data_IF_760660034520
#
_entry.id   IF_760660034520
#
_cell.length_a   1.000
_cell.length_b   1.000
_cell.length_c   1.000
_cell.angle_alpha   90.00
_cell.angle_beta   90.00
_cell.angle_gamma   90.00
#
_symmetry.space_group_name_H-M   'P 1'
#
loop_
_entity.id
_entity.type
_entity.pdbx_description
1 polymer ?
#
# COMPACT_ATOMS: atom_id res chain seq x y z
N UNK A 1 -11.12 36.71 -35.74
CA UNK A 1 -9.78 37.55 -35.26
C UNK A 1 -9.34 36.16 -33.54
N UNK A 2 -7.78 36.07 -33.50
CA UNK A 2 -7.35 35.24 -33.15
C UNK A 2 -6.99 36.12 -31.67
N UNK A 3 -6.41 35.66 -30.70
CA UNK A 3 -6.47 36.22 -29.31
C UNK A 3 -5.41 36.46 -29.06
N UNK A 4 -4.29 37.58 -28.69
CA UNK A 4 -2.78 37.34 -28.42
C UNK A 4 -2.48 36.66 -27.11
N UNK A 5 -1.78 35.86 -26.92
CA UNK A 5 -1.56 35.32 -25.90
C UNK A 5 -1.68 35.44 -24.55
N UNK A 6 -2.76 34.87 -23.37
CA UNK A 6 -3.13 35.28 -22.56
C UNK A 6 -1.90 35.67 -21.02
N UNK A 7 -0.94 34.97 -21.53
CA UNK A 7 0.45 34.61 -20.04
C UNK A 7 1.40 35.95 -20.55
N UNK A 8 1.50 35.75 -21.98
CA UNK A 8 3.11 36.47 -22.65
C UNK A 8 2.32 37.61 -23.28
N UNK A 9 1.30 37.86 -23.84
CA UNK A 9 0.58 38.79 -24.71
C UNK A 9 1.38 38.81 -26.02
N UNK A 10 2.27 37.60 -26.22
CA UNK A 10 2.51 37.60 -28.13
C UNK A 10 1.52 37.20 -28.72
N UNK A 11 1.49 38.03 -30.15
CA UNK A 11 0.27 37.87 -31.38
C UNK A 11 -0.14 36.81 -31.50
N UNK A 12 -1.40 36.07 -31.91
CA UNK A 12 -1.44 35.07 -31.97
C UNK A 12 -0.90 34.43 -33.27
N UNK A 13 -0.15 35.23 -34.30
CA UNK A 13 0.84 35.33 -35.61
C UNK A 13 1.61 34.40 -35.00
N UNK A 14 2.67 34.79 -33.71
CA UNK A 14 3.90 34.04 -33.25
C UNK A 14 3.60 32.66 -32.94
N UNK A 15 2.24 32.27 -32.31
CA UNK A 15 2.13 30.64 -31.86
C UNK A 15 2.73 30.24 -30.95
N UNK A 16 3.33 30.60 -29.87
CA UNK A 16 3.89 30.53 -28.83
C UNK A 16 3.45 29.52 -27.80
N UNK A 17 3.71 28.68 -27.15
CA UNK A 17 3.28 27.29 -26.08
C UNK A 17 2.86 27.76 -24.88
N UNK A 18 3.07 28.88 -24.28
CA UNK A 18 2.66 29.84 -23.07
C UNK A 18 1.34 28.97 -22.31
N UNK A 19 0.55 29.09 -23.24
CA UNK A 19 -0.92 28.51 -22.79
C UNK A 19 -1.54 26.90 -22.72
N UNK A 20 -0.10 26.61 -23.74
CA UNK A 20 -0.41 24.99 -23.90
C UNK A 20 0.27 24.81 -22.29
N UNK A 21 1.27 24.99 -21.93
CA UNK A 21 1.95 24.56 -20.81
C UNK A 21 1.38 25.13 -19.83
N UNK A 22 0.50 25.68 -19.74
CA UNK A 22 -0.24 26.24 -18.56
C UNK A 22 -1.07 24.94 -17.92
N UNK A 23 -1.59 25.05 -19.12
CA UNK A 23 -2.45 24.10 -19.36
C UNK A 23 -2.17 22.33 -18.72
N UNK A 24 -0.86 21.80 -19.07
CA UNK A 24 -0.57 20.71 -18.95
C UNK A 24 -0.10 20.55 -17.72
N UNK A 25 0.55 21.98 -17.21
CA UNK A 25 0.87 21.73 -15.34
C UNK A 25 -0.53 21.86 -15.03
N UNK A 26 -1.58 22.52 -15.10
CA UNK A 26 -3.00 22.37 -14.83
C UNK A 26 -3.32 21.04 -14.21
N UNK A 27 -3.57 20.43 -15.63
CA UNK A 27 -3.63 18.73 -15.56
C UNK A 27 -3.26 18.41 -14.35
N UNK A 28 -1.58 17.97 -14.36
CA UNK A 28 -1.36 17.42 -13.63
C UNK A 28 -1.63 17.99 -12.05
N UNK A 29 -1.86 19.03 -11.83
CA UNK A 29 -1.83 19.57 -10.27
C UNK A 29 -3.36 18.99 -10.55
N UNK A 30 -4.48 18.90 -10.82
CA UNK A 30 -5.80 18.47 -10.66
C UNK A 30 -6.10 17.05 -10.70
N UNK A 31 -5.00 15.81 -11.61
CA UNK A 31 -4.68 14.64 -11.40
C UNK A 31 -4.07 14.39 -10.17
N UNK A 32 -3.59 14.95 -10.02
CA UNK A 32 -2.53 14.67 -7.99
C UNK A 32 -3.19 14.70 -7.02
N UNK A 33 -4.25 16.08 -6.98
CA UNK A 33 -5.19 16.51 -6.16
C UNK A 33 -6.33 15.17 -6.06
N UNK A 34 -7.04 15.01 -7.25
CA UNK A 34 -8.06 14.06 -7.49
C UNK A 34 -7.79 12.43 -7.39
N UNK A 35 -6.57 12.06 -8.40
CA UNK A 35 -6.53 10.53 -8.47
C UNK A 35 -5.60 10.02 -7.39
N UNK A 36 -4.82 10.81 -6.71
CA UNK A 36 -3.95 10.16 -6.03
C UNK A 36 -4.73 10.13 -4.40
N UNK A 37 -5.73 10.29 -3.94
CA UNK A 37 -6.63 9.97 -2.95
C UNK A 37 -7.32 8.54 -3.38
N UNK A 38 -7.89 8.74 -4.76
CA UNK A 38 -8.16 7.29 -5.16
C UNK A 38 -7.76 5.98 -5.10
N UNK A 39 -6.44 5.87 -5.69
CA UNK A 39 -5.12 5.05 -5.88
C UNK A 39 -5.04 4.89 -4.55
N UNK A 40 -4.83 5.68 -3.19
CA UNK A 40 -4.88 5.41 -2.28
C UNK A 40 -5.75 4.56 -1.05
N UNK A 41 -7.14 4.88 -1.76
CA UNK A 41 -7.88 4.34 -1.47
C UNK A 41 -8.00 2.33 -1.96
N UNK A 42 -7.97 2.31 -3.27
CA UNK A 42 -8.10 1.31 -3.80
C UNK A 42 -6.67 0.53 -3.54
N UNK A 43 -5.57 1.01 -3.27
CA UNK A 43 -4.13 0.50 -2.82
C UNK A 43 -4.86 -0.35 -1.33
N UNK A 44 -5.46 0.49 -0.03
CA UNK A 44 -5.68 -0.13 0.88
C UNK A 44 -6.61 -0.80 0.81
N UNK A 45 -7.58 -1.11 0.19
CA UNK A 45 -8.75 -1.71 -0.45
C UNK A 45 -8.50 -3.34 -0.60
N UNK A 46 -7.43 -3.38 -1.28
CA UNK A 46 -6.71 -4.41 -2.51
C UNK A 46 -5.85 -5.11 -1.30
N UNK A 47 -4.94 -4.02 -0.75
CA UNK A 47 -4.26 -4.96 0.29
C UNK A 47 -4.54 -6.09 1.42
N UNK A 48 -5.75 -4.88 1.94
CA UNK A 48 -6.54 -5.42 2.74
C UNK A 48 -6.87 -6.92 2.49
N UNK A 49 -8.12 -7.08 1.27
CA UNK A 49 -8.53 -8.54 0.44
C UNK A 49 -7.35 -9.12 0.14
N UNK A 50 -6.26 -8.62 -0.22
CA UNK A 50 -4.97 -9.92 -0.54
C UNK A 50 -4.85 -10.54 0.71
N UNK A 51 -4.58 -9.86 1.40
CA UNK A 51 -4.01 -10.08 2.94
C UNK A 51 -5.01 -11.44 3.51
N UNK A 52 -6.31 -10.98 3.84
CA UNK A 52 -7.35 -11.28 4.44
C UNK A 52 -7.37 -12.86 3.55
N UNK A 53 -7.62 -12.61 2.37
CA UNK A 53 -7.18 -14.25 1.50
C UNK A 53 -6.55 -14.99 1.80
N UNK A 54 -4.77 -14.54 1.66
CA UNK A 54 -3.94 -15.29 2.05
C UNK A 54 -4.01 -15.81 3.22
N UNK A 55 -4.51 -15.38 4.42
CA UNK A 55 -4.63 -15.44 5.58
C UNK A 55 -5.34 -16.79 5.79
N UNK A 56 -6.41 -16.57 5.33
CA UNK A 56 -7.64 -17.61 5.57
C UNK A 56 -7.30 -18.81 4.87
N UNK A 57 -6.53 -18.98 3.61
CA UNK A 57 -5.91 -20.21 2.78
C UNK A 57 -4.60 -20.48 3.36
N UNK A 58 -3.88 -20.02 4.54
CA UNK A 58 -3.17 -20.38 5.09
C UNK A 58 -3.68 -21.19 6.31
N UNK A 59 -4.44 -21.17 7.22
CA UNK A 59 -5.30 -21.32 8.66
C UNK A 59 -5.74 -22.70 7.90
N UNK A 60 -6.22 -22.89 6.39
CA UNK A 60 -7.06 -24.26 6.14
C UNK A 60 -5.91 -25.09 6.22
N UNK A 61 -4.78 -24.84 5.70
CA UNK A 61 -3.42 -25.31 4.82
C UNK A 61 -2.69 -25.86 6.32
N UNK A 62 -2.76 -25.04 7.42
CA UNK A 62 -2.19 -24.96 9.08
C UNK A 62 -3.13 -25.94 9.76
N UNK A 63 -4.47 -26.10 9.90
CA UNK A 63 -5.36 -26.76 10.04
C UNK A 63 -5.50 -28.14 10.03
N UNK A 64 -5.34 -28.50 8.38
CA UNK A 64 -4.89 -30.09 7.80
C UNK A 64 -3.80 -30.38 8.50
N UNK A 65 -2.80 -30.10 8.27
CA UNK A 65 -0.68 -30.47 9.27
C UNK A 65 -1.52 -30.50 10.65
N UNK A 66 -1.94 -29.62 11.65
CA UNK A 66 -2.37 -30.01 12.58
C UNK A 66 -3.16 -31.18 13.28
N UNK A 67 -4.29 -31.16 12.00
CA UNK A 67 -5.02 -32.70 12.16
C UNK A 67 -3.99 -33.47 12.04
N UNK A 68 -3.13 -33.81 10.72
CA UNK A 68 -2.53 -34.83 10.07
C UNK A 68 -1.17 -35.25 11.77
N UNK A 69 -1.02 -34.53 11.75
CA UNK A 69 0.08 -34.15 13.46
C UNK A 69 -0.56 -34.86 14.59
N UNK A 70 -1.53 -34.21 14.80
CA UNK A 70 -2.29 -35.10 16.14
C UNK A 70 -2.44 -36.69 16.03
N UNK A 71 -2.95 -37.11 14.76
CA UNK A 71 -3.26 -38.28 14.08
C UNK A 71 -2.09 -39.12 14.07
N UNK A 72 -0.96 -38.84 14.00
CA UNK A 72 0.42 -39.10 13.68
C UNK A 72 1.23 -39.38 15.29
N UNK A 73 0.96 -38.41 16.22
CA UNK A 73 1.15 -38.88 17.52
C UNK A 73 0.08 -39.80 17.95
N UNK A 74 -0.19 -39.99 17.55
CA UNK A 74 -1.86 -40.96 18.40
C UNK A 74 -1.13 -42.57 17.76
N UNK A 75 -0.87 -42.33 16.58
CA UNK A 75 -0.12 -43.26 16.23
C UNK A 75 1.35 -44.10 16.70
N UNK A 76 2.15 -42.94 17.25
CA UNK A 76 3.25 -42.95 17.64
C UNK A 76 3.34 -43.89 19.24
N UNK A 77 2.00 -43.17 19.96
CA UNK A 77 1.37 -43.64 21.03
C UNK A 77 1.07 -44.89 21.19
N UNK A 78 0.53 -45.34 20.44
CA UNK A 78 -0.60 -46.54 19.96
C UNK A 78 0.69 -47.81 19.70
N UNK A 79 1.60 -47.36 19.19
CA UNK A 79 2.87 -48.12 19.01
C UNK A 79 4.15 -48.20 20.01
N UNK A 80 4.09 -47.48 20.47
CA UNK A 80 4.89 -47.43 21.56
C UNK A 80 4.54 -47.97 23.14
N UNK A 81 2.99 -47.42 22.86
CA UNK A 81 2.64 -48.69 24.20
C UNK A 81 1.93 -50.55 23.91
N UNK A 82 1.89 -50.50 22.36
CA UNK A 82 1.98 -52.04 22.20
C UNK A 82 2.57 -53.09 22.13
N UNK A 83 4.24 -52.56 21.48
CA UNK A 83 5.50 -53.34 21.62
C UNK A 83 6.11 -52.89 22.88
N UNK A 84 6.19 -52.07 23.20
CA UNK A 84 7.08 -51.66 25.23
C UNK A 84 6.57 -51.54 25.86
N UNK A 85 5.06 -51.88 26.21
CA UNK A 85 4.44 -51.24 27.17
C UNK A 85 5.06 -49.50 27.84
N UNK A 86 5.27 -48.68 27.24
CA UNK A 86 5.93 -47.53 27.46
C UNK A 86 5.73 -46.68 26.65
N UNK A 87 5.49 -45.24 27.39
CA UNK A 87 5.39 -43.88 26.71
C UNK A 87 6.09 -43.74 25.16
N UNK A 88 5.87 -43.28 24.49
CA UNK A 88 6.75 -43.05 23.37
C UNK A 88 8.06 -42.23 23.72
N UNK A 89 9.06 -42.47 23.30
CA UNK A 89 10.46 -42.19 23.39
C UNK A 89 10.62 -40.15 22.89
N UNK A 90 11.19 -39.66 23.92
CA UNK A 90 11.16 -38.43 23.73
C UNK A 90 11.43 -37.68 22.18
N UNK A 91 12.21 -38.04 21.90
CA UNK A 91 13.32 -37.73 20.42
C UNK A 91 11.99 -37.99 19.60
N UNK A 92 11.42 -38.87 19.33
CA UNK A 92 10.43 -39.05 18.26
C UNK A 92 9.44 -38.32 18.48
N UNK A 93 8.90 -37.73 19.49
CA UNK A 93 7.88 -36.91 19.98
C UNK A 93 8.40 -35.22 19.16
N UNK A 94 9.91 -34.88 19.12
CA UNK A 94 10.76 -33.99 19.16
C UNK A 94 10.96 -33.64 17.66
N UNK A 95 11.30 -34.80 17.46
CA UNK A 95 11.04 -35.16 15.85
C UNK A 95 9.39 -34.39 14.47
N UNK A 96 8.78 -35.61 15.74
CA UNK A 96 7.50 -35.02 14.54
C UNK A 96 6.99 -33.37 14.92
N UNK A 97 7.24 -33.00 16.20
CA UNK A 97 7.01 -31.50 16.29
C UNK A 97 7.88 -30.77 15.17
N UNK A 98 9.18 -30.86 15.07
CA UNK A 98 10.18 -30.31 14.19
C UNK A 98 9.82 -30.35 12.83
N UNK A 99 9.07 -31.53 12.51
CA UNK A 99 8.41 -31.67 10.72
C UNK A 99 7.19 -31.32 10.93
N UNK A 100 6.23 -31.10 11.85
CA UNK A 100 4.69 -30.09 11.87
C UNK A 100 5.43 -28.61 11.92
N UNK A 101 6.63 -28.03 12.43
CA UNK A 101 6.76 -26.62 12.61
C UNK A 101 7.75 -26.58 10.83
N UNK A 102 8.27 -27.20 10.40
CA UNK A 102 9.13 -26.86 8.69
C UNK A 102 8.06 -27.32 8.15
N UNK A 103 6.75 -27.82 8.01
CA UNK A 103 5.66 -28.21 7.46
C UNK A 103 4.40 -27.10 7.17
N UNK A 104 4.32 -26.21 8.43
CA UNK A 104 3.60 -25.00 8.65
C UNK A 104 4.65 -23.99 7.91
N UNK A 105 6.21 -23.43 8.38
CA UNK A 105 6.93 -22.79 7.55
C UNK A 105 6.75 -22.68 5.91
N UNK A 106 6.54 -23.78 5.55
CA UNK A 106 6.87 -24.15 4.17
C UNK A 106 5.59 -24.23 3.33
N UNK A 107 4.13 -24.16 4.01
CA UNK A 107 2.85 -23.41 3.70
C UNK A 107 2.55 -22.02 3.85
N UNK A 108 3.29 -21.43 4.63
CA UNK A 108 3.14 -19.94 4.81
C UNK A 108 3.70 -19.69 4.08
N UNK A 109 5.47 -20.13 3.29
CA UNK A 109 5.99 -19.01 2.33
C UNK A 109 5.47 -19.83 0.99
N UNK A 110 4.59 -20.84 0.64
CA UNK A 110 3.98 -21.24 -0.38
C UNK A 110 2.85 -20.15 -0.52
N UNK A 111 2.10 -19.62 0.97
CA UNK A 111 1.24 -18.89 0.71
C UNK A 111 1.22 -17.82 0.32
N UNK A 112 2.53 -17.11 0.85
CA UNK A 112 2.73 -15.74 0.53
C UNK A 112 3.86 -15.31 -1.13
N UNK A 113 3.75 -16.84 -1.53
CA UNK A 113 4.20 -16.63 -3.05
C UNK A 113 3.18 -16.35 -4.22
N UNK A 114 2.02 -16.91 -3.52
CA UNK A 114 0.69 -16.41 -4.06
C UNK A 114 0.43 -14.79 -4.38
N UNK A 115 0.81 -13.69 -3.58
CA UNK A 115 0.62 -12.32 -3.79
C UNK A 115 0.43 -11.73 -5.22
N UNK A 116 1.69 -11.87 -5.95
CA UNK A 116 1.15 -11.35 -7.72
C UNK A 116 0.11 -11.31 -8.00
N UNK A 117 -0.55 -12.74 -7.81
CA UNK A 117 -1.80 -13.32 -8.85
C UNK A 117 -3.11 -12.98 -7.83
N UNK A 118 -2.85 -13.04 -6.65
CA UNK A 118 -4.07 -12.70 -5.74
C UNK A 118 -4.01 -10.97 -5.90
N UNK A 119 -3.21 -10.37 -5.92
CA UNK A 119 -3.56 -8.46 -6.05
C UNK A 119 -4.04 -8.72 -7.01
N UNK A 120 -3.63 -8.92 -8.57
CA UNK A 120 -4.04 -9.17 -10.05
C UNK A 120 -5.10 -9.24 -10.04
N UNK A 121 -5.75 -10.19 -9.35
CA UNK A 121 -7.31 -10.50 -9.19
C UNK A 121 -7.92 -9.19 -8.38
N UNK A 122 -7.42 -9.15 -7.71
CA UNK A 122 -8.23 -7.96 -6.57
C UNK A 122 -7.95 -6.51 -7.39
N UNK A 123 -6.93 -6.20 -8.28
CA UNK A 123 -7.21 -5.01 -9.06
C UNK A 123 -7.95 -5.24 -10.21
N UNK A 124 -8.09 -6.49 -11.01
CA UNK A 124 -9.23 -6.49 -12.06
C UNK A 124 -10.50 -6.46 -11.92
N UNK A 125 -11.40 -6.39 -10.49
CA UNK A 125 -12.24 -6.22 -9.88
C UNK A 125 -12.49 -4.69 -9.93
N UNK A 126 -11.53 -3.63 -10.10
CA UNK A 126 -11.60 -2.13 -10.09
C UNK A 126 -11.93 -1.54 -11.30
N UNK A 127 -13.13 -1.09 -11.38
CA UNK A 127 -13.51 -0.56 -12.75
C UNK A 127 -13.94 0.97 -12.61
N UNK A 128 -12.86 1.52 -13.16
CA UNK A 128 -12.80 3.39 -13.58
C UNK A 128 -13.70 3.46 -15.09
N UNK A 129 -14.28 4.28 -14.94
CA UNK A 129 -15.35 4.48 -16.50
C UNK A 129 -15.37 6.02 -16.62
N UNK A 130 -15.22 6.21 -17.77
CA UNK A 130 -15.57 7.70 -17.93
C UNK A 130 -16.65 7.99 -18.69
N UNK A 131 -17.44 9.37 -17.70
CA UNK A 131 -18.53 9.85 -19.26
C UNK A 131 -18.24 9.94 -20.09
N UNK A 132 -19.41 9.57 -21.05
CA UNK A 132 -19.41 9.88 -22.33
C UNK A 132 -19.56 11.54 -22.84
N UNK A 133 -19.00 11.71 -23.72
CA UNK A 133 -18.91 12.63 -24.18
C UNK A 133 -20.49 14.17 -24.51
N UNK A 134 -21.37 12.87 -24.81
CA UNK A 134 -22.98 13.48 -24.81
C UNK A 134 -23.86 13.81 -23.41
N UNK A 135 -23.32 13.40 -22.22
CA UNK A 135 -23.92 13.49 -21.22
C UNK A 135 -23.68 15.02 -20.88
N UNK A 136 -25.17 15.21 -20.10
CA UNK A 136 -25.16 16.58 -19.99
C UNK A 136 -23.98 17.32 -18.47
N UNK A 137 -23.78 16.14 -17.83
CA UNK A 137 -22.55 16.60 -16.51
C UNK A 137 -21.19 16.89 -17.22
N UNK A 138 -21.09 16.62 -18.57
CA UNK A 138 -20.15 17.04 -19.17
C UNK A 138 -19.99 18.07 -20.48
N UNK A 139 -21.06 18.08 -21.01
CA UNK A 139 -21.31 19.65 -21.70
C UNK A 139 -21.85 20.49 -20.52
N UNK A 140 -22.30 20.77 -19.30
CA UNK A 140 -22.89 22.00 -18.93
C UNK A 140 -22.36 21.65 -17.41
N UNK A 141 -20.69 21.68 -17.20
CA UNK A 141 -20.51 21.70 -16.21
C UNK A 141 -20.83 22.72 -14.98
N UNK A 142 -21.23 22.11 -13.86
CA UNK A 142 -21.11 23.22 -12.75
C UNK A 142 -20.54 24.12 -12.47
N UNK A 143 -19.61 24.98 -13.05
CA UNK A 143 -18.38 25.68 -12.92
C UNK A 143 -18.62 27.11 -13.27
N UNK A 144 -20.06 27.38 -13.81
CA UNK A 144 -20.33 28.78 -14.34
C UNK A 144 -21.26 29.42 -13.02
N UNK A 145 -21.34 29.39 -11.93
CA UNK A 145 -21.53 30.17 -10.85
C UNK A 145 -19.83 31.03 -10.17
N UNK A 146 -19.83 31.71 -10.39
CA UNK A 146 -18.60 32.72 -9.61
C UNK A 146 -18.48 32.65 -8.51
N UNK A 147 -17.48 32.37 -7.83
CA UNK A 147 -17.40 32.40 -6.12
C UNK A 147 -17.98 33.37 -5.59
N UNK A 148 -19.71 33.01 -5.31
CA UNK A 148 -19.97 34.13 -4.71
C UNK A 148 -19.13 34.39 -3.26
N UNK A 149 -18.54 36.01 -3.25
CA UNK A 149 -17.76 36.57 -1.93
C UNK A 149 -18.48 36.65 -0.89
N UNK A 150 -18.06 35.71 -0.02
CA UNK A 150 -19.07 35.74 1.88
C UNK A 150 -19.56 37.25 2.11
N UNK A 151 -20.53 37.64 1.88
CA UNK A 151 -21.37 38.63 2.07
C UNK A 151 -21.59 38.84 4.19
N UNK A 152 -20.66 39.21 4.43
CA UNK A 152 -20.44 39.62 5.60
C UNK A 152 -21.41 40.57 5.83
N UNK A 153 -23.07 40.60 5.79
CA UNK A 153 -24.29 41.20 6.34
C UNK A 153 -24.23 40.90 7.61
N UNK A 154 -24.18 42.16 8.39
CA UNK A 154 -24.43 42.17 9.94
C UNK A 154 -26.18 41.25 9.73
N UNK A 155 -26.54 41.04 10.84
CA UNK A 155 -27.84 40.52 11.44
C UNK A 155 -28.29 41.59 12.27
N UNK A 156 -28.85 42.94 12.03
CA UNK A 156 -29.75 43.42 12.71
C UNK A 156 -30.96 42.69 13.56
N UNK A 157 -31.25 42.61 14.94
CA UNK A 157 -32.01 42.03 15.46
C UNK A 157 -33.58 42.69 15.56
N UNK A 158 -34.35 41.78 15.53
CA UNK A 158 -35.72 41.85 16.10
C UNK A 158 -36.50 41.01 16.78
N UNK A 159 -36.61 40.93 17.85
CA UNK A 159 -37.38 40.37 19.10
C UNK A 159 -38.83 39.59 18.98
N UNK A 160 -39.09 38.22 19.10
CA UNK A 160 -40.16 38.14 19.64
C UNK A 160 -40.14 36.98 20.14
N UNK A 161 -40.75 36.69 21.64
CA UNK A 161 -41.18 35.90 22.32
C UNK A 161 -41.51 34.66 22.75
N UNK A 162 -40.93 33.48 22.85
CA UNK A 162 -41.29 31.94 22.67
C UNK A 162 -40.73 30.78 23.35
N UNK A 163 -40.87 30.54 25.13
CA UNK A 163 -39.93 30.15 25.46
C UNK A 163 -40.59 28.35 24.94
N UNK A 164 -39.70 27.78 24.53
CA UNK A 164 -39.75 26.23 24.70
C UNK A 164 -38.17 25.58 24.37
N UNK A 165 -37.92 24.84 25.37
CA UNK A 165 -36.82 23.92 25.44
C UNK A 165 -36.35 23.00 24.63
N UNK A 166 -34.88 22.94 24.20
CA UNK A 166 -34.86 22.58 22.86
C UNK A 166 -34.40 20.81 23.13
N UNK A 167 -34.70 19.67 21.80
CA UNK A 167 -34.39 19.11 21.51
C UNK A 167 -33.08 18.43 21.69
N UNK A 168 -32.91 17.27 22.59
CA UNK A 168 -31.16 16.98 22.91
C UNK A 168 -30.87 16.29 21.37
N UNK A 169 -30.04 16.52 20.60
CA UNK A 169 -29.64 16.14 19.29
C UNK A 169 -28.05 15.26 19.71
N UNK A 170 -28.27 13.79 19.52
CA UNK A 170 -27.16 13.48 19.65
C UNK A 170 -25.82 13.71 18.82
N UNK A 171 -24.71 13.17 19.17
CA UNK A 171 -23.10 13.27 18.77
C UNK A 171 -23.23 12.67 17.59
N UNK A 172 -22.74 12.81 16.20
CA UNK A 172 -22.20 11.87 15.10
C UNK A 172 -21.07 10.99 15.62
N UNK A 173 -21.48 9.67 15.64
CA UNK A 173 -20.21 8.96 15.84
C UNK A 173 -19.18 8.70 15.30
N UNK A 174 -17.98 9.82 15.31
CA UNK A 174 -16.20 9.52 15.35
C UNK A 174 -16.19 8.14 14.69
N UNK A 175 -16.33 7.80 13.71
CA UNK A 175 -15.25 6.30 13.04
C UNK A 175 -13.88 6.80 13.07
N UNK A 176 -13.35 7.49 13.47
CA UNK A 176 -11.55 7.07 13.78
C UNK A 176 -11.01 7.10 14.73
N UNK A 177 -11.31 5.95 15.37
CA UNK A 177 -10.30 4.98 16.32
C UNK A 177 -10.19 3.92 15.86
N UNK A 178 -10.19 3.12 14.77
CA UNK A 178 -9.40 1.65 14.81
C UNK A 178 -8.24 1.36 14.19
N UNK A 179 -7.89 2.30 13.58
CA UNK A 179 -6.55 1.51 13.61
C UNK A 179 -5.01 1.55 13.78
N UNK A 180 -5.41 2.11 14.98
CA UNK A 180 -4.07 2.22 16.08
C UNK A 180 -3.67 1.05 16.93
N UNK A 181 -4.61 0.11 16.38
CA UNK A 181 -4.21 -1.29 17.23
C UNK A 181 -3.48 -2.61 16.62
N UNK A 182 -3.68 -2.48 15.42
CA UNK A 182 -2.68 -3.56 14.57
C UNK A 182 -1.86 -3.72 14.15
N UNK A 183 -0.82 -2.13 14.73
CA UNK A 183 0.61 -2.33 14.24
C UNK A 183 1.19 -3.45 15.30
N UNK A 184 0.86 -4.40 16.04
CA UNK A 184 1.84 -5.17 16.31
C UNK A 184 2.37 -6.83 15.96
N UNK A 185 3.27 -7.13 15.21
CA UNK A 185 3.93 -8.18 15.27
C UNK A 185 4.39 -8.58 13.85
N UNK A 186 5.47 -7.78 13.13
CA UNK A 186 6.46 -7.72 12.47
C UNK A 186 7.43 -6.69 12.79
N UNK A 187 9.01 -7.07 13.27
CA UNK A 187 9.92 -6.47 13.77
C UNK A 187 10.32 -5.96 12.05
N UNK A 188 10.49 -4.81 12.02
CA UNK A 188 11.39 -4.76 10.55
C UNK A 188 13.00 -4.80 10.95
N UNK A 189 13.40 -5.32 9.90
CA UNK A 189 15.09 -5.71 10.01
C UNK A 189 15.63 -4.03 10.70
N UNK A 190 16.38 -3.95 11.04
CA UNK A 190 17.34 -3.02 12.16
C UNK A 190 17.93 -2.33 10.74
N UNK A 191 17.88 -1.50 10.42
CA UNK A 191 18.51 -0.10 9.75
C UNK A 191 20.11 0.06 10.82
N UNK A 192 20.92 -0.35 10.47
CA UNK A 192 22.50 -0.39 10.82
C UNK A 192 22.75 1.23 10.85
N UNK A 193 22.75 1.83 11.54
CA UNK A 193 23.75 3.72 11.88
C UNK A 193 25.14 3.62 10.70
N UNK A 194 24.63 4.24 9.76
CA UNK A 194 25.76 4.43 8.43
C UNK A 194 26.68 5.11 9.01
N UNK A 195 27.53 4.78 9.68
CA UNK A 195 28.48 5.50 10.31
C UNK A 195 29.15 6.14 8.95
N UNK A 196 29.34 7.76 9.47
CA UNK A 196 29.67 8.37 8.66
C UNK A 196 31.39 8.82 8.61
N UNK A 197 31.91 7.82 7.93
CA UNK A 197 33.41 7.72 7.65
C UNK A 197 34.13 8.64 6.36
N UNK A 198 34.61 9.38 6.75
CA UNK A 198 35.44 10.49 5.44
C UNK A 198 35.87 9.38 4.59
N UNK A 199 35.82 9.88 3.29
CA UNK A 199 36.63 9.08 2.50
C UNK A 199 37.56 9.68 2.04
N UNK A 200 38.72 8.73 2.27
CA UNK A 200 40.47 9.11 2.21
C UNK A 200 40.36 8.26 1.20
N UNK A 201 41.31 8.94 -0.05
CA UNK A 201 41.60 8.05 -1.38
C UNK A 201 42.83 7.43 -0.64
N UNK A 202 43.22 6.43 -1.24
CA UNK A 202 44.47 5.53 -1.32
C UNK A 202 45.72 6.22 -1.78
N UNK A 203 47.13 5.55 -1.42
CA UNK A 203 47.70 6.48 -1.63
C UNK A 203 48.74 5.73 -2.71
N UNK A 204 49.34 6.19 -4.31
CA UNK A 204 49.62 5.43 -4.82
C UNK A 204 50.98 4.22 -4.88
N UNK A 205 50.75 3.23 -5.24
CA UNK A 205 51.89 2.19 -5.30
C UNK A 205 52.55 2.35 -6.65
N UNK A 206 53.99 2.66 -6.20
CA UNK A 206 54.81 2.49 -6.93
C UNK A 206 55.29 0.84 -8.16
N UNK A 207 54.71 1.00 -8.92
CA UNK A 207 54.90 -0.31 -9.72
C UNK A 207 56.60 -0.28 -9.92
N UNK A 208 57.98 -1.28 -9.73
CA UNK A 208 59.33 -0.99 -10.45
C UNK A 208 59.33 -1.61 -11.71
N UNK A 209 60.12 -0.51 -12.57
CA UNK A 209 60.25 -0.78 -13.85
C UNK A 209 60.87 -1.64 -14.00
N UNK A 210 60.51 -2.40 -15.03
CA UNK A 210 60.99 -4.28 -15.79
C UNK A 210 61.63 -3.66 -17.32
N UNK A 211 62.99 -3.42 -16.67
CA UNK A 211 63.48 -2.96 -18.46
C UNK A 211 63.37 -4.53 -19.81
N UNK A 212 63.47 -3.47 -20.82
CA UNK A 212 63.98 -4.22 -21.81
C UNK A 212 64.57 -5.43 -21.57
N UNK A 213 64.32 -6.32 -22.85
CA UNK A 213 65.18 -7.04 -24.07
C UNK A 213 64.65 -7.55 -24.78
N UNK A 214 65.13 -8.09 -25.96
CA UNK A 214 64.53 -7.54 -27.57
C UNK A 214 64.15 -9.30 -28.05
N UNK A 215 63.43 -9.71 -29.46
CA UNK A 215 64.62 -10.27 -30.02
C UNK A 215 64.84 -9.23 -31.40
N UNK A 216 65.50 -9.84 -31.81
CA UNK A 216 66.10 -9.63 -33.05
C UNK A 216 67.00 -11.65 -33.75
N UNK A 217 66.54 -11.90 -34.43
CA UNK A 217 67.18 -13.04 -35.27
C UNK A 217 66.02 -14.07 -35.92
#
# INVERSE_FOLDING_TARGET
MDPDCAICHAPASMACDCEAKGLEVAVKQAEERMMRSIYGDIRSWVRAHAQDYILEYFRQLAERRKTAHSAHLDHITAHAFYHYNAPPHPNQIAEAQATLKRGIDEDWQASVQRYPEVLEYFYSLIELTLPADDEAAVKNPPLTAPPRKPSRRAGSISASAGSAPPPAIAPPSSFHDRDALMERRTPAPATTPRDRRTFRPPPPQHHPSSSYYAPFG
#
